data_IF_434609317650
#
_entry.id   IF_434609317650
#
_cell.length_a   1.000
_cell.length_b   1.000
_cell.length_c   1.000
_cell.angle_alpha   90.00
_cell.angle_beta   90.00
_cell.angle_gamma   90.00
#
_symmetry.space_group_name_H-M   'P 1'
#
loop_
_entity.id
_entity.type
_entity.pdbx_description
1 polymer ?
#
# COMPACT_ATOMS: atom_id res chain seq x y z
N UNK A 1 48.03 26.22 -7.74
CA UNK A 1 47.05 26.37 -6.34
C UNK A 1 46.76 24.47 -6.06
N UNK A 2 47.13 23.79 -5.09
CA UNK A 2 46.03 22.27 -4.88
C UNK A 2 45.23 22.55 -4.49
N UNK A 3 43.80 21.83 -5.36
CA UNK A 3 42.83 21.98 -4.78
C UNK A 3 42.62 20.96 -3.50
N UNK A 4 42.23 21.62 -2.06
CA UNK A 4 42.16 20.72 -0.66
C UNK A 4 41.72 19.67 -0.92
N UNK A 5 42.05 18.72 -0.35
CA UNK A 5 41.54 17.15 -0.73
C UNK A 5 40.55 16.68 -0.16
N UNK A 6 39.85 17.80 1.02
CA UNK A 6 38.71 17.77 1.35
C UNK A 6 37.70 17.82 0.22
N UNK A 7 37.52 19.15 -1.14
CA UNK A 7 36.54 18.96 -1.77
C UNK A 7 36.60 18.23 -2.67
N UNK A 8 37.43 17.63 -2.77
CA UNK A 8 37.61 16.19 -3.87
C UNK A 8 36.35 15.10 -3.34
N UNK A 9 36.57 14.81 -1.86
CA UNK A 9 36.15 13.64 -0.90
C UNK A 9 34.45 13.99 -0.62
N UNK A 10 34.27 15.47 -0.81
CA UNK A 10 32.79 15.96 -0.81
C UNK A 10 31.68 16.10 -1.85
N UNK A 11 32.59 16.48 -3.03
CA UNK A 11 32.18 16.15 -4.52
C UNK A 11 32.00 14.47 -4.69
N UNK A 12 32.57 13.73 -4.34
CA UNK A 12 32.70 12.29 -4.86
C UNK A 12 31.32 11.90 -4.07
N UNK A 13 31.24 12.50 -2.68
CA UNK A 13 30.29 11.61 -1.97
C UNK A 13 28.99 12.05 -2.25
N UNK A 14 28.97 13.16 -2.97
CA UNK A 14 27.54 14.19 -3.32
C UNK A 14 27.04 13.65 -4.55
N UNK A 15 27.78 13.31 -5.37
CA UNK A 15 27.78 12.58 -6.81
C UNK A 15 27.47 11.08 -6.58
N UNK A 16 28.03 9.97 -5.18
CA UNK A 16 27.46 8.82 -4.47
C UNK A 16 25.92 9.00 -4.16
N UNK A 17 25.66 9.94 -3.31
CA UNK A 17 24.12 10.25 -3.58
C UNK A 17 23.21 10.33 -4.12
N UNK A 18 23.57 10.92 -5.01
CA UNK A 18 22.94 11.48 -6.58
C UNK A 18 22.71 10.54 -7.38
N UNK A 19 23.76 9.32 -7.50
CA UNK A 19 23.58 8.11 -7.99
C UNK A 19 22.78 7.60 -7.16
N UNK A 20 22.88 6.82 -6.14
CA UNK A 20 22.19 5.86 -5.25
C UNK A 20 20.82 6.29 -5.13
N UNK A 21 20.28 7.68 -5.05
CA UNK A 21 18.95 7.79 -5.55
C UNK A 21 17.81 7.80 -6.77
N UNK A 22 18.80 7.60 -8.15
CA UNK A 22 18.61 7.41 -9.14
C UNK A 22 18.33 6.12 -9.06
N UNK A 23 19.50 5.01 -8.51
CA UNK A 23 19.24 3.84 -8.43
C UNK A 23 18.26 3.40 -8.02
N UNK A 24 18.27 4.09 -6.28
CA UNK A 24 16.56 4.08 -5.74
C UNK A 24 15.30 3.90 -6.06
N UNK A 25 15.42 5.23 -7.19
CA UNK A 25 13.78 5.08 -7.74
C UNK A 25 13.61 4.83 -8.82
N UNK A 26 14.86 3.92 -9.61
CA UNK A 26 14.92 2.86 -11.03
C UNK A 26 13.69 1.69 -9.97
N UNK A 27 14.75 0.99 -9.05
CA UNK A 27 14.47 -0.26 -7.88
C UNK A 27 12.97 0.00 -7.57
N UNK A 28 12.55 1.20 -7.36
CA UNK A 28 11.19 1.26 -6.54
C UNK A 28 9.89 1.73 -7.95
N UNK A 29 10.36 1.77 -9.24
CA UNK A 29 9.51 1.65 -10.64
C UNK A 29 9.20 0.46 -10.71
N UNK A 30 10.59 -0.32 -10.69
CA UNK A 30 10.73 -1.57 -11.64
C UNK A 30 10.12 -2.96 -10.70
N UNK A 31 11.08 -2.68 -9.51
CA UNK A 31 10.10 -3.82 -8.87
C UNK A 31 9.10 -3.24 -7.68
N UNK A 32 9.31 -2.64 -6.70
CA UNK A 32 8.47 -2.06 -5.76
C UNK A 32 6.94 -1.96 -6.11
N UNK A 33 6.78 -1.32 -7.28
CA UNK A 33 5.35 -0.61 -7.71
C UNK A 33 4.68 -1.97 -8.03
N UNK A 34 5.57 -2.85 -9.36
CA UNK A 34 5.07 -4.03 -9.47
C UNK A 34 4.59 -4.92 -8.53
N UNK A 35 5.23 -5.16 -7.36
CA UNK A 35 4.95 -6.39 -6.18
C UNK A 35 3.66 -5.68 -5.85
N UNK A 36 3.60 -4.07 -4.88
CA UNK A 36 2.41 -3.24 -4.44
C UNK A 36 1.01 -3.77 -5.60
N UNK A 37 1.09 -3.39 -6.85
CA UNK A 37 0.27 -3.99 -7.60
C UNK A 37 0.06 -5.30 -7.45
N UNK A 38 0.51 -6.11 -7.47
CA UNK A 38 0.57 -7.32 -7.45
C UNK A 38 -0.15 -8.01 -6.31
N UNK A 39 -0.08 -6.81 -4.77
CA UNK A 39 -0.70 -7.55 -3.67
C UNK A 39 -1.62 -6.31 -3.71
N UNK A 40 -1.93 -5.51 -4.02
CA UNK A 40 -3.57 -5.07 -4.08
C UNK A 40 -5.04 -5.62 -4.51
N UNK A 41 -4.42 -6.80 -4.70
CA UNK A 41 -6.02 -7.50 -4.16
C UNK A 41 -6.17 -8.33 -3.19
N UNK A 42 -4.50 -8.27 -2.26
CA UNK A 42 -4.77 -9.34 -1.29
C UNK A 42 -5.14 -8.08 0.30
N UNK A 43 -5.82 -9.02 0.66
CA UNK A 43 -6.55 -7.88 2.06
C UNK A 43 -4.89 -7.88 3.21
N UNK A 44 -4.99 -6.83 3.45
CA UNK A 44 -3.28 -6.56 4.43
C UNK A 44 -2.99 -7.75 5.29
N UNK A 45 -1.71 -8.15 5.99
CA UNK A 45 -1.23 -9.60 6.77
C UNK A 45 -2.09 -9.07 8.00
N UNK A 46 -2.64 -8.06 8.19
CA UNK A 46 -3.42 -8.15 9.55
C UNK A 46 -5.19 -7.95 9.29
N UNK A 47 -5.36 -8.39 8.21
CA UNK A 47 -6.83 -8.62 7.76
C UNK A 47 -7.20 -10.20 8.25
N UNK A 48 -8.04 -10.72 8.61
CA UNK A 48 -8.17 -12.50 7.88
C UNK A 48 -9.04 -12.39 7.15
N UNK A 49 -8.51 -13.41 5.95
CA UNK A 49 -9.39 -13.41 4.81
C UNK A 49 -10.89 -13.66 5.14
N UNK A 50 -11.20 -14.48 5.79
CA UNK A 50 -12.44 -14.93 6.02
C UNK A 50 -13.29 -13.78 6.76
N UNK A 51 -12.79 -12.89 7.39
CA UNK A 51 -13.83 -11.80 7.90
C UNK A 51 -13.86 -10.81 6.77
N UNK A 52 -13.18 -10.51 6.06
CA UNK A 52 -13.46 -9.81 4.42
C UNK A 52 -14.15 -10.61 3.63
N UNK A 53 -14.16 -11.78 3.34
CA UNK A 53 -14.99 -12.94 2.37
C UNK A 53 -16.70 -12.68 3.22
N UNK A 54 -16.86 -12.71 4.68
CA UNK A 54 -18.25 -12.61 5.15
C UNK A 54 -18.29 -10.92 5.51
N UNK A 55 -17.73 -10.24 5.37
CA UNK A 55 -17.91 -9.07 5.36
C UNK A 55 -18.73 -9.01 3.88
N UNK A 56 -18.08 -8.69 2.80
CA UNK A 56 -18.17 -8.72 1.70
C UNK A 56 -19.43 -9.17 1.12
N UNK A 57 -19.98 -10.95 1.98
CA UNK A 57 -21.60 -11.49 1.66
C UNK A 57 -22.55 -10.76 1.89
N UNK A 58 -21.86 -10.36 3.78
CA UNK A 58 -22.88 -9.43 4.07
C UNK A 58 -23.42 -8.30 3.50
N UNK A 59 -22.53 -7.31 3.10
CA UNK A 59 -23.01 -6.05 2.41
C UNK A 59 -23.67 -6.47 1.25
N UNK A 60 -23.61 -7.63 0.61
CA UNK A 60 -24.45 -8.05 -0.59
C UNK A 60 -25.57 -8.46 -0.60
N UNK A 61 -26.13 -9.04 0.93
CA UNK A 61 -27.36 -9.42 1.44
C UNK A 61 -28.10 -8.44 2.14
N UNK A 62 -27.76 -7.45 2.20
CA UNK A 62 -28.26 -6.37 2.27
C UNK A 62 -29.10 -5.88 1.00
N UNK A 63 -28.54 -6.01 -0.35
CA UNK A 63 -29.01 -5.66 -1.56
C UNK A 63 -30.46 -6.20 -1.91
N UNK A 64 -30.92 -7.32 -1.21
CA UNK A 64 -31.93 -7.80 -1.38
C UNK A 64 -33.23 -8.23 0.19
N UNK A 65 -32.61 -6.90 1.24
CA UNK A 65 -33.06 -6.62 2.44
C UNK A 65 -34.20 -5.92 1.93
N UNK A 66 -35.58 -5.55 2.75
CA UNK A 66 -36.75 -4.35 2.34
C UNK A 66 -35.69 -2.99 2.28
N UNK A 67 -36.27 -2.28 1.73
CA UNK A 67 -35.31 -0.94 1.92
C UNK A 67 -35.41 0.13 3.34
N UNK A 68 -36.51 -0.34 3.91
CA UNK A 68 -36.72 -0.09 5.14
C UNK A 68 -35.80 -0.83 6.26
N UNK A 69 -35.88 -1.57 6.34
CA UNK A 69 -34.03 -2.56 7.15
C UNK A 69 -33.09 -2.47 6.22
N UNK A 70 -32.53 -1.78 4.85
CA UNK A 70 -30.99 -1.56 4.78
C UNK A 70 -30.01 -1.05 5.49
N UNK A 71 -30.18 0.23 6.26
CA UNK A 71 -29.81 0.61 7.03
C UNK A 71 -29.21 -0.18 8.16
N UNK A 72 -30.52 -0.85 8.54
CA UNK A 72 -30.08 -1.99 9.63
C UNK A 72 -29.56 -2.69 9.31
N UNK A 73 -29.54 -3.72 8.36
CA UNK A 73 -28.49 -4.54 8.20
C UNK A 73 -27.10 -4.14 7.60
N UNK A 74 -26.97 -2.66 6.99
CA UNK A 74 -25.52 -2.30 6.84
C UNK A 74 -24.92 -2.28 8.43
N UNK A 75 -25.59 -1.49 9.07
CA UNK A 75 -24.84 -1.38 10.42
C UNK A 75 -24.53 -2.75 11.20
N UNK A 76 -25.41 -3.73 11.26
CA UNK A 76 -25.36 -4.87 11.68
C UNK A 76 -24.19 -5.77 10.85
N UNK A 77 -23.88 -5.42 9.68
CA UNK A 77 -22.74 -5.93 8.94
C UNK A 77 -21.92 -5.18 9.41
N UNK A 78 -21.56 -3.85 9.66
CA UNK A 78 -20.33 -3.12 10.17
C UNK A 78 -19.91 -4.01 11.22
N UNK A 79 -20.59 -4.51 11.95
CA UNK A 79 -19.96 -5.05 13.38
C UNK A 79 -19.28 -6.39 12.89
N UNK A 80 -19.15 -7.00 11.68
CA UNK A 80 -18.54 -8.15 10.99
C UNK A 80 -17.43 -7.46 10.20
N UNK A 81 -17.48 -6.76 9.80
CA UNK A 81 -16.34 -5.74 8.96
C UNK A 81 -15.05 -5.19 9.91
N UNK A 82 -15.11 -5.40 10.79
CA UNK A 82 -14.49 -4.80 12.10
C UNK A 82 -13.51 -5.72 12.48
#
# INVERSE_FOLDING_TARGET
>A
MEKPPLARLVLFMVCLSIAGAFVAGAHYYVIDVPKQKALSGYPPANVNTDTVEKCNTCRSYCKYVDPKDYYKCWGDCEIICD
#
